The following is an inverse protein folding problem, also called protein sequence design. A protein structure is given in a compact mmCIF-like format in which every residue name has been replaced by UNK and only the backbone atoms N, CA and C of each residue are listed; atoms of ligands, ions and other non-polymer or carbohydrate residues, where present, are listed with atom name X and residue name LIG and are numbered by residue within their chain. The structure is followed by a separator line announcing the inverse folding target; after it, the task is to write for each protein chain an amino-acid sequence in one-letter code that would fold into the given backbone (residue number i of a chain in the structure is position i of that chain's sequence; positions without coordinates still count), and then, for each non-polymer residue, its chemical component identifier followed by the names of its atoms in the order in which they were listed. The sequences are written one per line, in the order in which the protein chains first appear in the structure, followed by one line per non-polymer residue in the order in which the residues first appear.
data_IF_447507138214
#
_entry.id   IF_447507138214
#
_cell.length_a   1.000
_cell.length_b   1.000
_cell.length_c   1.000
_cell.angle_alpha   90.00
_cell.angle_beta   90.00
_cell.angle_gamma   90.00
#
_symmetry.space_group_name_H-M   'P 1'
#
loop_
_entity.id
_entity.type
_entity.pdbx_description
1 polymer ?
#
# COMPACT_ATOMS: atom_id res chain seq x y z
N UNK A 1 -3.28 11.67 -10.36
CA UNK A 1 -3.17 10.73 -10.83
C UNK A 1 -1.79 9.62 -11.59
N UNK A 2 -0.75 10.38 -11.33
CA UNK A 2 0.83 10.24 -10.93
C UNK A 2 0.88 8.80 -9.63
N UNK A 3 0.49 9.90 -8.10
CA UNK A 3 0.79 8.63 -7.17
C UNK A 3 -0.06 7.19 -7.59
N UNK A 4 -1.36 7.23 -8.24
CA UNK A 4 -2.40 6.14 -8.64
C UNK A 4 -1.34 5.39 -9.84
N UNK A 5 -0.40 6.07 -10.45
CA UNK A 5 0.04 4.95 -11.29
C UNK A 5 0.92 4.03 -10.64
N UNK A 6 2.11 4.81 -9.58
CA UNK A 6 2.72 4.64 -8.84
C UNK A 6 2.59 3.06 -8.05
N UNK A 7 1.32 3.50 -7.46
CA UNK A 7 0.44 2.48 -6.61
C UNK A 7 -0.15 1.33 -7.45
N UNK A 8 -0.54 1.17 -8.39
CA UNK A 8 -0.83 0.49 -9.26
C UNK A 8 0.59 -0.28 -10.28
N UNK A 9 2.01 0.26 -10.09
CA UNK A 9 3.09 -0.72 -10.41
C UNK A 9 3.35 -0.94 -9.20
N UNK A 10 3.49 -0.79 -8.12
CA UNK A 10 3.73 -1.49 -6.80
C UNK A 10 2.92 -2.62 -6.50
N UNK A 11 1.53 -2.58 -7.07
CA UNK A 11 0.26 -3.45 -6.64
C UNK A 11 0.59 -5.05 -7.54
N UNK A 12 0.87 -4.14 -8.72
CA UNK A 12 1.30 -5.47 -10.11
C UNK A 12 2.46 -5.96 -9.68
N UNK A 13 3.35 -5.67 -9.15
CA UNK A 13 4.63 -6.48 -8.77
C UNK A 13 4.60 -6.60 -7.68
N UNK A 14 3.77 -6.89 -6.77
CA UNK A 14 3.90 -6.45 -5.39
C UNK A 14 4.42 -8.08 -5.06
N UNK A 15 4.78 -9.30 -5.41
CA UNK A 15 5.49 -10.83 -5.69
C UNK A 15 6.17 -11.02 -6.21
N UNK A 16 7.15 -9.67 -6.87
CA UNK A 16 7.60 -10.07 -7.87
C UNK A 16 9.14 -10.82 -7.17
N UNK A 17 10.10 -11.62 -7.60
CA UNK A 17 11.23 -11.83 -7.35
C UNK A 17 12.44 -11.07 -8.06
N UNK A 18 12.19 -9.91 -8.45
CA UNK A 18 13.42 -9.09 -9.44
C UNK A 18 12.73 -7.62 -9.18
N UNK A 19 13.25 -7.22 -7.92
CA UNK A 19 12.60 -5.46 -7.93
C UNK A 19 13.51 -4.37 -8.74
N UNK A 20 14.83 -4.75 -9.32
CA UNK A 20 15.01 -3.69 -10.10
C UNK A 20 14.55 -3.50 -11.31
N UNK A 21 13.87 -3.56 -12.30
CA UNK A 21 12.88 -3.33 -13.26
C UNK A 21 11.94 -2.65 -12.69
N UNK A 22 10.73 -2.66 -11.47
CA UNK A 22 10.00 -2.12 -10.90
C UNK A 22 10.58 -0.39 -10.65
N UNK A 23 11.78 -0.44 -10.00
CA UNK A 23 12.41 0.50 -9.53
C UNK A 23 12.62 1.69 -10.86
N UNK A 24 12.97 0.63 -11.90
CA UNK A 24 13.11 1.53 -12.90
C UNK A 24 11.88 2.04 -13.54
N UNK A 25 11.17 1.08 -13.46
CA UNK A 25 9.73 2.02 -14.46
C UNK A 25 8.69 2.98 -13.08
N UNK A 26 9.23 2.59 -11.70
CA UNK A 26 8.89 4.09 -11.00
C UNK A 26 9.57 5.00 -11.06
N UNK A 27 11.16 5.03 -11.26
CA UNK A 27 11.43 6.39 -11.64
C UNK A 27 11.56 6.88 -12.73
N UNK A 28 11.15 6.28 -13.26
CA UNK A 28 10.87 6.53 -15.34
C UNK A 28 9.50 7.31 -15.15
N UNK A 29 8.09 6.76 -14.48
CA UNK A 29 6.94 7.00 -14.31
C UNK A 29 6.98 8.43 -13.69
N UNK A 30 7.60 8.61 -12.60
CA UNK A 30 7.80 9.78 -11.95
C UNK A 30 8.71 10.66 -12.60
N UNK A 31 9.62 10.56 -13.17
CA UNK A 31 10.44 11.30 -13.96
C UNK A 31 10.83 12.37 -13.20
N UNK A 32 10.93 13.95 -12.94
CA UNK A 32 11.03 14.69 -12.82
C UNK A 32 10.15 15.35 -11.33
N UNK A 33 9.17 14.43 -10.87
CA UNK A 33 8.42 14.42 -9.52
C UNK A 33 8.70 13.50 -8.12
N UNK A 34 10.07 13.60 -7.70
CA UNK A 34 10.92 12.22 -6.96
C UNK A 34 9.88 12.77 -5.23
N UNK A 35 9.33 13.94 -5.35
CA UNK A 35 8.40 14.23 -4.16
C UNK A 35 7.30 13.40 -3.90
N UNK A 36 6.64 12.88 -5.07
CA UNK A 36 4.99 12.41 -5.33
C UNK A 36 6.14 10.52 -5.47
N UNK A 37 6.92 10.41 -6.14
CA UNK A 37 7.33 9.08 -5.92
C UNK A 37 8.06 8.95 -4.15
N UNK A 38 8.79 9.58 -3.65
CA UNK A 38 8.99 9.22 -2.01
C UNK A 38 7.48 8.58 -1.60
N UNK A 39 6.83 9.81 -1.75
CA UNK A 39 5.03 9.42 -0.71
C UNK A 39 4.32 8.63 -1.05
N UNK A 40 4.45 8.10 -2.23
CA UNK A 40 3.30 7.11 -2.97
C UNK A 40 4.05 5.87 -2.53
N UNK A 41 5.68 5.74 -3.07
CA UNK A 41 6.24 4.38 -2.37
C UNK A 41 6.30 4.07 -0.88
N UNK A 42 6.85 5.11 -0.34
CA UNK A 42 6.57 5.22 1.00
C UNK A 42 5.43 4.77 1.72
N UNK A 43 4.60 5.20 1.42
CA UNK A 43 2.82 5.45 2.26
C UNK A 43 2.75 3.50 1.55
N UNK A 44 3.10 2.97 0.64
CA UNK A 44 3.02 1.38 0.10
C UNK A 44 3.67 0.87 0.99
N UNK A 45 4.93 0.67 0.85
CA UNK A 45 5.57 0.01 1.84
C UNK A 45 5.26 0.06 3.23
N UNK A 46 4.69 1.08 3.79
CA UNK A 46 4.69 0.60 5.05
C UNK A 46 3.14 0.08 5.55
N UNK A 47 2.24 0.47 4.54
CA UNK A 47 1.11 -0.15 4.19
C UNK A 47 0.79 -1.90 4.25
N UNK A 48 2.21 -2.61 3.48
CA UNK A 48 2.42 -3.66 2.93
C UNK A 48 3.38 -4.68 3.54
N UNK A 49 3.62 -3.99 5.10
CA UNK A 49 5.06 -4.89 5.22
C UNK A 49 4.56 -6.37 5.46
N UNK A 50 5.03 -7.02 4.88
CA UNK A 50 4.40 -8.63 5.20
C UNK A 50 5.12 -9.28 4.65
N UNK A 51 5.50 -10.96 5.05
CA UNK A 51 6.08 -11.65 4.12
C UNK A 51 6.54 -12.16 3.17
N UNK A 52 5.21 -11.97 2.40
CA UNK A 52 5.07 -12.15 1.16
C UNK A 52 5.64 -11.26 0.08
N UNK A 53 5.42 -10.31 0.66
CA UNK A 53 6.13 -9.00 -0.09
C UNK A 53 7.34 -8.12 -0.01
N UNK A 54 8.10 -8.97 0.85
CA UNK A 54 9.44 -8.72 1.52
C UNK A 54 10.72 -8.30 0.46
N UNK A 55 10.72 -9.21 -0.42
CA UNK A 55 11.74 -8.79 -1.58
C UNK A 55 11.49 -7.36 -2.08
N UNK A 56 10.37 -6.74 -2.86
CA UNK A 56 9.74 -5.65 -3.51
C UNK A 56 9.84 -4.63 -2.27
N UNK A 57 9.56 -5.03 -0.74
CA UNK A 57 9.35 -3.61 0.16
C UNK A 57 11.08 -3.45 0.44
N UNK A 58 11.49 -4.79 0.64
CA UNK A 58 13.55 -4.12 1.17
C UNK A 58 13.96 -3.67 -0.11
N UNK A 59 13.61 -4.04 -1.11
CA UNK A 59 14.30 -2.85 -2.39
C UNK A 59 13.50 -1.82 -2.20
N UNK A 60 12.85 -1.45 -2.26
CA UNK A 60 11.86 -0.09 -1.57
C UNK A 60 12.55 1.21 -0.86
N UNK A 61 12.69 0.30 0.46
CA UNK A 61 13.20 0.80 1.43
C UNK A 61 14.74 1.56 1.13
N UNK A 62 15.58 1.28 0.12
CA UNK A 62 16.53 1.61 0.21
C UNK A 62 16.43 3.01 -0.99
N UNK A 63 15.70 3.27 -1.41
CA UNK A 63 15.20 4.55 -2.04
C UNK A 63 15.08 5.84 -0.77
N UNK A 64 15.83 6.87 -1.35
CA UNK A 64 15.87 8.13 -0.09
C UNK A 64 14.92 8.52 0.07
N UNK A 65 14.49 9.12 1.30
CA UNK A 65 13.41 9.82 2.01
C UNK A 65 11.65 9.61 1.88
N UNK A 66 11.39 7.93 2.21
CA UNK A 66 10.96 7.04 2.25
C UNK A 66 10.14 7.34 3.49
N UNK A 67 10.58 7.45 4.34
CA UNK A 67 10.74 7.04 6.36
C UNK A 67 9.62 8.08 6.86
N UNK A 68 9.57 9.60 6.41
CA UNK A 68 8.18 9.91 6.64
C UNK A 68 6.87 9.77 6.33
N UNK A 69 6.77 8.54 5.31
CA UNK A 69 6.07 8.47 4.47
C UNK A 69 5.41 6.90 4.79
N UNK A 70 6.74 6.23 5.16
CA UNK A 70 6.49 4.58 5.71
C UNK A 70 5.34 4.41 6.84
N UNK A 71 6.09 5.84 8.00
CA UNK A 71 5.01 6.08 9.17
C UNK A 71 3.63 6.28 8.81
N UNK A 72 3.71 6.85 7.86
CA UNK A 72 1.90 6.60 7.66
C UNK A 72 1.70 6.25 7.07
N UNK A 73 2.20 5.37 5.78
CA UNK A 73 1.38 4.12 5.52
C UNK A 73 1.38 2.73 6.11
N UNK A 74 2.28 2.81 7.51
CA UNK A 74 1.37 2.17 8.80
C UNK A 74 0.72 2.26 9.56
N UNK A 75 0.91 3.54 9.76
CA UNK A 75 -0.84 4.10 10.75
C UNK A 75 -1.84 3.70 9.88
N UNK A 76 -1.96 3.99 8.42
CA UNK A 76 -2.98 3.66 7.82
C UNK A 76 -3.26 2.05 7.92
N UNK A 77 -2.65 1.28 7.77
CA UNK A 77 -2.75 -0.23 8.05
C UNK A 77 -3.04 -0.66 9.62
N UNK A 78 -2.40 0.14 10.21
CA UNK A 78 -3.03 0.01 12.03
C UNK A 78 -4.41 -0.23 12.03
N UNK A 79 -5.24 1.37 11.56
CA UNK A 79 -6.21 1.93 11.36
C UNK A 79 -7.07 0.50 11.69
N UNK A 80 -8.19 0.61 12.37
CA UNK A 80 -9.26 -0.90 12.82
C UNK A 80 -10.13 -0.55 11.24
N UNK A 81 -9.88 -1.96 10.56
CA UNK A 81 -10.89 -1.94 9.53
C UNK A 81 -12.02 -1.49 9.91
N UNK A 82 -12.53 -0.49 8.84
CA UNK A 82 -13.78 -0.29 8.98
C UNK A 82 -15.06 -0.96 8.25
N UNK A 83 -15.00 -2.25 9.28
CA UNK A 83 -15.75 -3.28 9.00
C UNK A 83 -17.24 -2.54 9.60
N UNK A 84 -18.54 -2.60 8.71
CA UNK A 84 -19.62 -2.66 9.28
C UNK A 84 -19.94 -2.44 10.25
N UNK A 85 -20.43 -1.46 11.36
CA UNK A 85 -21.07 -2.43 12.63
C UNK A 85 -21.96 -3.35 12.13
N UNK A 86 -21.87 -5.06 12.98
CA UNK A 86 -22.25 -5.48 12.47
C UNK A 86 -23.61 -5.23 13.30
N UNK A 87 -24.84 -4.39 12.54
CA UNK A 87 -26.05 -4.12 13.49
C UNK A 87 -27.26 -5.14 12.56
N UNK A 88 -26.89 -6.59 12.90
CA UNK A 88 -27.45 -7.59 12.97
C UNK A 88 -28.05 -8.88 13.85
N UNK A 89 -27.97 -8.00 15.15
CA UNK A 89 -27.99 -8.89 16.32
C UNK A 89 -29.59 -8.29 17.10
N UNK A 90 -30.44 -7.70 16.33
CA UNK A 90 -31.64 -7.65 16.85
C UNK A 90 -32.81 -7.36 16.13
N UNK A 91 -32.81 -8.31 14.48
CA UNK A 91 -34.08 -8.64 13.66
C UNK A 91 -34.95 -9.70 14.49
N UNK A 92 -35.49 -9.95 15.22
CA UNK A 92 -36.06 -11.00 15.31
C UNK A 92 -37.73 -11.04 14.44
N UNK A 93 -37.24 -11.77 13.53
CA UNK A 93 -38.69 -12.18 12.43
C UNK A 93 -39.54 -12.58 13.57
N UNK A 94 -41.30 -11.89 13.03
CA UNK A 94 -41.82 -13.10 13.84
C UNK A 94 -42.33 -14.48 13.02
N UNK A 95 -42.41 -15.66 14.00
CA UNK A 95 -43.04 -16.99 13.82
C UNK A 95 -44.13 -16.73 13.06
N UNK A 96 -44.65 -16.99 11.91
CA UNK A 96 -45.84 -17.24 11.34
C UNK A 96 -46.16 -18.46 11.64
N UNK A 97 -47.72 -18.18 13.02
CA UNK A 97 -48.44 -19.41 13.11
C UNK A 97 -49.61 -18.63 12.23
#
# INVERSE_FOLDING_TARGET
MLSITLDAICSRNRYTTDPAPVIADLYATAGDRPDILTESVGIWVGFFEEAHITTLCTALRELPGLEPWIAIGASRRAQPDHRTPTAHAGASWPARG
#
